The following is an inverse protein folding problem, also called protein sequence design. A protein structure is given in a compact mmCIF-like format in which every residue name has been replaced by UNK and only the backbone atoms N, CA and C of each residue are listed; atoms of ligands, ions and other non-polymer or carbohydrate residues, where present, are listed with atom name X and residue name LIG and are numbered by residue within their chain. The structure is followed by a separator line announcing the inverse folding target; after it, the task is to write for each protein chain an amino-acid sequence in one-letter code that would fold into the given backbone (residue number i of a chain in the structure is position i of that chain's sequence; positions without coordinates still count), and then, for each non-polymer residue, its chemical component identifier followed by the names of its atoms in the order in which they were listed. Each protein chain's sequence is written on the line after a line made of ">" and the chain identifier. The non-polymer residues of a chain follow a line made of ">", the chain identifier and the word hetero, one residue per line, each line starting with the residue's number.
data_IF_597767241271
#
_entry.id   IF_597767241271
#
_cell.length_a   1.000
_cell.length_b   1.000
_cell.length_c   1.000
_cell.angle_alpha   90.00
_cell.angle_beta   90.00
_cell.angle_gamma   90.00
#
_symmetry.space_group_name_H-M   'P 1'
#
loop_
_entity.id
_entity.type
_entity.pdbx_description
1 polymer ?
#
# COMPACT_ATOMS: atom_id res chain seq x y z
N UNK A 1 25.42 -10.80 10.63
CA UNK A 1 24.46 -9.47 10.75
C UNK A 1 24.12 -9.70 9.22
N UNK A 2 24.77 -10.77 8.40
CA UNK A 2 24.22 -10.09 7.23
C UNK A 2 22.61 -11.44 6.81
N UNK A 3 21.81 -11.19 6.95
CA UNK A 3 20.57 -11.91 6.45
C UNK A 3 19.20 -11.65 7.12
N UNK A 4 19.22 -10.22 6.68
CA UNK A 4 18.16 -9.13 6.95
C UNK A 4 17.18 -8.49 5.71
N UNK A 5 17.89 -9.59 4.09
CA UNK A 5 16.81 -9.09 3.25
C UNK A 5 16.32 -9.95 2.81
N UNK A 6 15.10 -10.39 2.70
CA UNK A 6 13.84 -10.68 2.07
C UNK A 6 14.26 -11.22 0.82
N UNK A 7 14.63 -12.27 0.55
CA UNK A 7 14.63 -12.65 -1.24
C UNK A 7 13.95 -12.88 -2.37
N UNK A 8 12.52 -12.92 -1.70
CA UNK A 8 10.80 -13.13 -2.32
C UNK A 8 10.41 -12.25 -1.30
N UNK A 9 9.24 -11.73 -2.45
CA UNK A 9 8.09 -10.89 -2.30
C UNK A 9 6.65 -11.66 -2.53
N UNK A 10 5.93 -11.88 -1.75
CA UNK A 10 4.80 -13.12 -1.92
C UNK A 10 3.39 -12.27 -1.56
N UNK A 11 2.26 -12.04 -2.80
CA UNK A 11 0.91 -11.50 -2.29
C UNK A 11 -0.03 -12.49 -2.05
N UNK A 12 -0.56 -12.48 -0.98
CA UNK A 12 -1.81 -13.49 -0.77
C UNK A 12 -3.17 -12.77 -0.67
N UNK A 13 -3.82 -13.56 -1.52
CA UNK A 13 -5.33 -13.03 -1.80
C UNK A 13 -5.92 -14.18 -0.34
N UNK A 14 -6.90 -13.45 -0.07
CA UNK A 14 -7.41 -14.32 1.39
C UNK A 14 -9.21 -13.79 0.96
N UNK A 15 -10.64 -14.94 1.33
CA UNK A 15 -11.28 -14.76 1.03
C UNK A 15 -11.85 -13.59 2.30
N UNK A 16 -11.74 -13.65 3.27
CA UNK A 16 -12.05 -12.39 4.65
C UNK A 16 -10.57 -12.34 5.53
N UNK A 17 -10.34 -11.19 5.94
CA UNK A 17 -9.30 -10.77 6.92
C UNK A 17 -10.10 -9.05 7.72
N UNK A 18 -9.87 -9.05 8.57
CA UNK A 18 -10.22 -7.61 9.71
C UNK A 18 -9.88 -6.57 8.69
N UNK A 19 -8.49 -6.58 8.16
CA UNK A 19 -8.35 -5.47 7.56
C UNK A 19 -8.43 -5.49 5.53
N UNK A 20 -8.39 -4.01 5.25
CA UNK A 20 -7.87 -4.78 3.92
C UNK A 20 -6.97 -5.20 3.09
N UNK A 21 -6.03 -4.97 3.79
CA UNK A 21 -4.32 -5.85 3.66
C UNK A 21 -2.92 -5.99 4.74
N UNK A 22 -2.46 -6.80 4.85
CA UNK A 22 -1.20 -6.48 6.01
C UNK A 22 -0.03 -6.83 5.37
N UNK A 23 0.83 -6.16 6.06
CA UNK A 23 2.29 -6.16 5.70
C UNK A 23 3.00 -6.91 6.14
N UNK A 24 2.94 -7.89 6.26
CA UNK A 24 3.97 -8.69 6.95
C UNK A 24 5.18 -9.13 6.08
N UNK A 25 6.19 -8.67 6.53
CA UNK A 25 7.50 -8.74 6.15
C UNK A 25 7.97 -10.10 5.05
N UNK A 26 7.66 -9.52 3.67
CA UNK A 26 7.61 -10.94 2.65
C UNK A 26 6.57 -11.89 2.19
N UNK A 27 5.50 -11.49 2.82
CA UNK A 27 4.13 -11.89 2.53
C UNK A 27 3.18 -10.90 2.93
N UNK A 28 2.59 -10.13 1.90
CA UNK A 28 1.47 -9.55 2.29
C UNK A 28 0.37 -10.09 1.67
N UNK A 29 -0.89 -9.83 2.77
CA UNK A 29 -2.00 -10.63 2.58
C UNK A 29 -2.96 -9.48 1.97
N UNK A 30 -3.97 -9.80 1.27
CA UNK A 30 -4.87 -8.82 0.80
C UNK A 30 -6.53 -9.30 1.35
N UNK A 31 -7.49 -8.96 1.22
CA UNK A 31 -9.03 -9.47 0.81
C UNK A 31 -8.72 -9.41 -0.87
N UNK A 32 -9.46 -10.37 -1.27
CA UNK A 32 -9.50 -10.52 -2.79
C UNK A 32 -9.95 -9.69 -3.63
N UNK A 33 -11.11 -8.34 -3.04
CA UNK A 33 -11.27 -7.49 -3.27
C UNK A 33 -10.22 -6.19 -3.11
N UNK A 34 -8.64 -6.84 -2.92
CA UNK A 34 -8.39 -5.96 -3.11
C UNK A 34 -6.81 -5.89 -3.59
N UNK A 35 -7.06 -7.19 -4.11
CA UNK A 35 -5.76 -7.62 -4.88
C UNK A 35 -6.00 -8.08 -6.38
N UNK A 36 -7.25 -9.06 -6.41
CA UNK A 36 -7.80 -9.22 -7.83
C UNK A 36 -8.51 -8.42 -8.59
N UNK A 37 -8.50 -8.54 -9.82
CA UNK A 37 -8.59 -7.78 -10.93
C UNK A 37 -9.04 -7.77 -12.30
N UNK A 38 -10.09 -7.82 -12.71
CA UNK A 38 -10.72 -8.44 -13.93
C UNK A 38 -10.68 -7.37 -15.07
N UNK A 39 -9.92 -7.49 -16.37
CA UNK A 39 -9.76 -6.23 -17.16
C UNK A 39 -11.33 -6.09 -17.87
N UNK A 40 -12.31 -7.29 -17.87
CA UNK A 40 -13.69 -7.30 -18.77
C UNK A 40 -14.60 -6.57 -17.92
N UNK A 41 -14.58 -6.88 -16.31
CA UNK A 41 -15.65 -6.26 -15.22
C UNK A 41 -14.97 -4.99 -14.28
N UNK A 42 -13.51 -4.84 -13.95
CA UNK A 42 -13.55 -3.95 -13.09
C UNK A 42 -13.52 -2.39 -13.81
N UNK A 43 -13.43 -1.52 -13.21
CA UNK A 43 -13.62 -0.01 -13.53
C UNK A 43 -12.25 0.44 -13.18
N UNK A 44 -11.51 1.64 -13.90
CA UNK A 44 -10.99 2.21 -13.35
C UNK A 44 -10.57 2.64 -12.28
N UNK A 45 -11.46 3.22 -11.63
CA UNK A 45 -11.38 3.96 -10.18
C UNK A 45 -10.57 2.43 -9.18
N UNK A 46 -11.80 1.14 -9.67
CA UNK A 46 -11.20 0.34 -8.55
C UNK A 46 -9.27 -0.54 -9.23
N UNK A 47 -9.17 -0.28 -10.54
CA UNK A 47 -7.89 -0.28 -10.69
C UNK A 47 -7.14 0.61 -9.46
N UNK A 48 -7.27 1.86 -10.02
CA UNK A 48 -6.28 2.56 -8.83
C UNK A 48 -6.42 2.34 -7.53
N UNK A 49 -7.63 2.17 -6.86
CA UNK A 49 -8.07 1.51 -5.86
C UNK A 49 -6.41 0.53 -5.14
N UNK A 50 -7.13 -0.57 -6.09
CA UNK A 50 -5.98 -1.88 -5.74
C UNK A 50 -4.66 -1.50 -5.79
N UNK A 51 -4.21 -0.40 -6.49
CA UNK A 51 -2.83 -0.46 -6.54
C UNK A 51 -2.54 0.49 -5.90
N UNK A 52 -3.09 1.40 -5.36
CA UNK A 52 -2.77 2.06 -4.65
C UNK A 52 -2.69 1.10 -3.15
N UNK A 53 -3.34 0.35 -3.29
CA UNK A 53 -3.14 -0.37 -1.14
C UNK A 53 -1.71 -1.84 -1.44
N UNK A 54 -1.81 -2.12 -3.50
CA UNK A 54 -0.28 -3.17 -3.45
C UNK A 54 0.67 -2.18 -3.20
N UNK A 55 0.93 -0.80 -3.26
CA UNK A 55 2.04 0.31 -3.24
C UNK A 55 2.07 0.30 -1.64
N UNK A 56 0.56 1.10 -1.04
CA UNK A 56 0.58 1.37 0.39
C UNK A 56 1.65 -0.43 1.10
N UNK A 57 1.19 -1.53 0.89
CA UNK A 57 2.05 -2.67 1.28
C UNK A 57 3.57 -3.07 1.51
N UNK A 58 3.61 -2.85 0.36
CA UNK A 58 4.76 -2.58 -0.84
C UNK A 58 5.93 -1.31 0.16
N UNK A 59 5.58 -0.71 -0.08
CA UNK A 59 5.90 0.44 1.04
C UNK A 59 6.78 -0.06 2.17
N UNK A 60 5.51 -0.69 3.43
CA UNK A 60 6.07 -1.00 4.73
C UNK A 60 6.99 -2.02 4.75
N UNK A 61 7.40 -2.53 3.58
CA UNK A 61 8.98 -3.36 3.42
C UNK A 61 9.66 -2.85 3.55
N UNK A 62 9.86 -1.63 3.63
CA UNK A 62 10.88 -0.33 3.98
C UNK A 62 10.51 0.63 5.32
N UNK A 63 9.23 1.13 5.15
CA UNK A 63 8.86 2.07 6.38
C UNK A 63 7.70 1.12 7.42
N UNK A 64 8.33 0.61 8.13
CA UNK A 64 7.28 -0.56 9.05
C UNK A 64 8.16 -1.64 9.22
N UNK A 65 8.93 -2.39 8.64
CA UNK A 65 9.43 -3.38 8.50
C UNK A 65 10.93 -3.37 8.96
N UNK A 66 11.62 -2.50 7.45
CA UNK A 66 13.30 -2.62 7.73
C UNK A 66 13.42 -1.41 8.65
N UNK A 67 12.87 -0.30 8.50
CA UNK A 67 12.78 1.15 9.60
C UNK A 67 11.49 0.89 10.72
N UNK A 68 11.33 0.33 11.75
CA UNK A 68 10.25 -0.09 12.36
C UNK A 68 10.13 1.10 13.46
N UNK A 69 9.05 2.12 14.13
CA UNK A 69 8.76 2.77 14.79
C UNK A 69 9.33 2.14 16.71
N UNK A 70 10.11 2.78 17.38
CA UNK A 70 10.25 2.37 18.61
C UNK A 70 9.45 2.27 19.09
N UNK A 71 7.91 3.41 18.88
CA UNK A 71 6.51 2.75 19.57
C UNK A 71 5.53 3.23 18.86
N UNK A 72 4.69 2.97 19.65
CA UNK A 72 3.00 2.65 19.00
C UNK A 72 2.95 4.52 18.74
N UNK A 73 3.49 5.24 19.79
CA UNK A 73 3.23 6.69 19.55
C UNK A 73 3.73 7.82 18.12
N UNK A 74 4.75 6.91 17.54
CA UNK A 74 5.10 6.94 16.26
C UNK A 74 4.66 6.25 14.78
N UNK A 75 3.78 5.78 15.23
CA UNK A 75 2.96 4.93 14.15
C UNK A 75 2.77 5.81 12.74
N UNK A 76 2.92 6.81 13.14
CA UNK A 76 2.37 7.61 11.54
C UNK A 76 4.26 7.34 10.81
N UNK A 77 4.74 6.77 11.34
CA UNK A 77 6.16 7.09 10.94
C UNK A 77 6.19 5.48 9.67
N UNK A 78 5.19 4.93 9.80
CA UNK A 78 5.07 3.50 9.44
C UNK A 78 3.72 4.08 8.09
N UNK A 79 2.52 3.91 8.84
CA UNK A 79 1.16 4.18 7.76
C UNK A 79 1.06 5.61 7.33
N UNK A 80 1.48 6.42 7.94
CA UNK A 80 1.74 8.18 6.67
C UNK A 80 2.58 8.21 5.85
N UNK A 81 4.26 7.42 5.70
CA UNK A 81 5.01 6.98 4.68
C UNK A 81 4.02 6.44 3.60
N UNK A 82 3.75 5.46 4.35
CA UNK A 82 2.93 3.98 3.14
C UNK A 82 1.90 4.64 2.43
N UNK A 83 1.14 5.34 2.82
CA UNK A 83 -0.14 6.69 2.74
C UNK A 83 0.30 8.09 1.42
N UNK A 84 1.47 8.25 1.86
CA UNK A 84 2.60 9.43 1.10
C UNK A 84 2.36 8.52 -0.08
N UNK A 85 3.19 7.45 0.15
CA UNK A 85 3.55 6.13 -1.47
C UNK A 85 2.95 5.86 -2.06
N UNK A 86 1.86 5.61 -1.10
CA UNK A 86 0.67 5.00 -2.07
C UNK A 86 0.30 6.10 -3.62
N UNK A 87 -0.16 7.28 -3.30
CA UNK A 87 -0.27 8.21 -4.14
C UNK A 87 0.83 8.89 -5.08
N UNK A 88 2.25 8.60 -4.56
CA UNK A 88 3.39 8.72 -5.77
C UNK A 88 3.40 7.73 -6.45
N UNK A 89 3.44 6.21 -6.06
CA UNK A 89 3.67 5.29 -6.80
C UNK A 89 2.43 5.00 -7.70
N UNK A 90 1.38 5.35 -7.40
CA UNK A 90 0.06 5.24 -8.55
C UNK A 90 0.18 5.95 -9.64
N UNK A 91 1.09 7.13 -8.70
CA UNK A 91 0.75 8.57 -10.03
C UNK A 91 2.09 8.08 -11.25
N UNK A 92 3.21 7.37 -10.42
CA UNK A 92 4.03 6.71 -11.17
C UNK A 92 4.31 5.81 -12.23
N UNK A 93 3.03 4.88 -12.27
CA UNK A 93 2.67 3.90 -12.80
C UNK A 93 0.93 4.42 -14.14
N UNK A 94 0.59 5.42 -13.03
CA UNK A 94 -0.50 6.09 -14.22
C UNK A 94 -0.55 7.10 -13.98
N UNK A 95 0.43 8.09 -14.19
CA UNK A 95 0.42 9.54 -14.61
C UNK A 95 -0.41 10.04 -15.35
N UNK A 96 -1.64 9.59 -15.95
CA UNK A 96 -2.69 10.43 -16.11
C UNK A 96 -3.76 10.84 -15.65
N UNK A 97 -3.25 10.45 -14.36
CA UNK A 97 -4.49 10.38 -13.25
C UNK A 97 -4.29 11.51 -12.24
N UNK A 98 -2.93 12.16 -11.97
CA UNK A 98 -2.34 13.14 -11.57
C UNK A 98 -2.57 12.58 -9.61
N UNK A 99 -2.27 11.31 -9.46
CA UNK A 99 -2.67 11.20 -8.12
C UNK A 99 -2.26 11.92 -6.77
N UNK A 100 -0.89 12.39 -7.07
CA UNK A 100 -0.10 13.44 -6.22
C UNK A 100 -0.86 14.63 -5.79
N UNK A 101 -1.25 15.14 -7.10
CA UNK A 101 -2.69 16.65 -7.06
C UNK A 101 -3.93 15.78 -6.01
N UNK A 102 -4.44 14.19 -6.69
CA UNK A 102 -5.33 14.10 -5.57
C UNK A 102 -5.46 13.95 -3.91
N UNK A 103 -3.68 13.40 -3.68
CA UNK A 103 -3.01 13.42 -2.44
C UNK A 103 -3.47 14.87 -1.75
N UNK A 104 -3.02 16.24 -2.53
CA UNK A 104 -2.99 17.29 -1.59
C UNK A 104 -4.48 17.69 -1.51
N UNK A 105 -5.37 17.17 -2.43
CA UNK A 105 -7.14 17.72 -2.01
C UNK A 105 -7.51 16.45 -0.74
N UNK A 106 -7.08 15.66 -0.57
CA UNK A 106 -7.78 14.88 0.24
C UNK A 106 -6.80 15.14 1.86
N UNK A 107 -5.97 15.36 1.47
CA UNK A 107 -4.93 15.59 2.77
C UNK A 107 -4.92 17.22 3.41
N UNK A 108 -5.75 18.13 2.68
CA UNK A 108 -6.43 18.88 2.89
C UNK A 108 -8.00 19.24 3.81
N UNK A 109 -8.75 18.40 2.98
CA UNK A 109 -10.35 18.05 3.77
C UNK A 109 -10.17 17.15 4.87
N UNK A 110 -8.93 16.58 4.82
CA UNK A 110 -9.03 15.83 6.25
C UNK A 110 -8.36 16.67 7.64
N UNK A 111 -7.86 17.94 7.52
CA UNK A 111 -8.01 18.82 8.64
C UNK A 111 -9.24 19.51 8.95
#
# INVERSE_FOLDING_TARGET
>A
LWNCFILFLDLLAVPKHPYAAMENWGLSIFVEQRILLDPSVSSISYLLDVTMVIVHEICHQWFGDLVTPVWWEDVWLKEGFAHYFEFVGTDYLYPGWNMVSAFSLTAWNSQ
#
